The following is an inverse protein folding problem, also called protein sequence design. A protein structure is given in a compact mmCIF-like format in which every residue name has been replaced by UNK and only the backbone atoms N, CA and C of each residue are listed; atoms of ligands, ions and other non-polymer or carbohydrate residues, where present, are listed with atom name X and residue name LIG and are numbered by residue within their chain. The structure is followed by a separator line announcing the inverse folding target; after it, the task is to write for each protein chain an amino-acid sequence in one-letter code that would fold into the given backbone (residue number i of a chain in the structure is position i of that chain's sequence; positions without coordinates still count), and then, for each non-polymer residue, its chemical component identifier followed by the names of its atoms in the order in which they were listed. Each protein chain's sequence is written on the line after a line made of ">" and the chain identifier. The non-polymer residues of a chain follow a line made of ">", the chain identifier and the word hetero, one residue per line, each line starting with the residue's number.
data_IF_967037778023
#
_entry.id   IF_967037778023
#
_cell.length_a   1.000
_cell.length_b   1.000
_cell.length_c   1.000
_cell.angle_alpha   90.00
_cell.angle_beta   90.00
_cell.angle_gamma   90.00
#
_symmetry.space_group_name_H-M   'P 1'
#
loop_
_entity.id
_entity.type
_entity.pdbx_description
1 polymer ?
#
# COMPACT_ATOMS: atom_id res chain seq x y z
N UNK A 1 14.39 -12.50 -12.83
CA UNK A 1 14.30 -11.72 -11.28
C UNK A 1 14.00 -12.91 -11.22
N UNK A 2 15.13 -13.61 -10.04
CA UNK A 2 14.71 -14.60 -9.28
C UNK A 2 13.59 -14.05 -8.04
N UNK A 3 12.99 -14.50 -7.46
CA UNK A 3 12.20 -13.96 -6.52
C UNK A 3 13.04 -14.74 -5.17
N UNK A 4 13.07 -13.70 -4.23
CA UNK A 4 14.13 -13.57 -2.77
C UNK A 4 13.46 -13.73 -1.81
N UNK A 5 13.29 -14.80 -1.15
CA UNK A 5 12.46 -15.09 0.25
C UNK A 5 12.73 -14.03 1.43
N UNK A 6 14.11 -13.23 1.22
CA UNK A 6 13.76 -11.66 1.78
C UNK A 6 13.29 -10.73 1.68
N UNK A 7 12.15 -10.82 0.45
CA UNK A 7 11.12 -10.00 -0.02
C UNK A 7 10.09 -10.37 0.82
N UNK A 8 9.53 -11.63 1.29
CA UNK A 8 8.41 -11.58 2.05
C UNK A 8 8.55 -10.94 3.03
N UNK A 9 9.59 -10.29 3.93
CA UNK A 9 9.91 -9.04 4.89
C UNK A 9 9.36 -8.03 4.60
N UNK A 10 9.58 -7.22 2.89
CA UNK A 10 9.51 -6.27 2.69
C UNK A 10 7.85 -6.70 1.81
N UNK A 11 6.44 -7.20 2.03
CA UNK A 11 5.51 -7.29 2.06
C UNK A 11 4.86 -5.94 1.72
N UNK A 12 4.94 -5.49 0.05
CA UNK A 12 4.49 -3.96 0.10
C UNK A 12 3.54 -3.85 0.15
N UNK A 13 2.88 -3.22 1.45
CA UNK A 13 1.52 -3.44 1.81
C UNK A 13 1.09 -2.30 1.51
N UNK A 14 0.60 -2.19 0.39
CA UNK A 14 -0.22 -0.44 -0.61
C UNK A 14 -1.09 0.20 0.38
N UNK A 15 -1.54 -0.49 0.96
CA UNK A 15 -2.86 0.36 2.48
C UNK A 15 -2.08 0.67 3.04
N UNK A 16 -1.03 0.45 3.56
CA UNK A 16 -0.13 0.84 4.57
C UNK A 16 0.49 2.44 3.85
N UNK A 17 1.28 2.12 2.67
CA UNK A 17 1.91 3.15 1.95
C UNK A 17 0.72 4.28 1.57
N UNK A 18 -0.62 3.52 1.11
CA UNK A 18 -1.10 4.78 1.26
C UNK A 18 -1.96 5.45 2.23
N UNK A 19 -2.04 5.05 3.43
CA UNK A 19 -2.28 5.19 4.46
C UNK A 19 -0.68 6.77 5.33
N UNK A 20 0.53 6.02 5.28
CA UNK A 20 1.60 6.77 5.34
C UNK A 20 1.15 8.25 4.36
N UNK A 21 1.31 8.04 3.14
CA UNK A 21 1.05 8.93 1.84
C UNK A 21 0.01 10.34 2.31
N UNK A 22 -0.76 9.52 3.14
CA UNK A 22 -2.06 10.86 3.16
C UNK A 22 -1.92 11.05 4.73
N UNK A 23 -1.05 10.74 5.36
CA UNK A 23 -0.86 11.33 7.03
C UNK A 23 0.30 12.19 6.65
N UNK A 24 1.52 12.03 5.75
CA UNK A 24 2.36 13.36 5.22
C UNK A 24 1.84 14.21 4.26
N UNK A 25 0.40 13.98 3.91
CA UNK A 25 0.11 15.13 3.36
C UNK A 25 -0.93 16.53 4.25
N UNK A 26 -1.27 15.64 5.14
CA UNK A 26 -1.90 16.20 6.58
C UNK A 26 -0.35 17.16 7.06
N UNK A 27 -0.16 16.66 7.74
CA UNK A 27 0.99 17.17 8.82
C UNK A 27 2.12 18.27 7.64
N UNK A 28 2.01 18.03 6.17
CA UNK A 28 2.37 19.27 5.41
C UNK A 28 1.59 20.38 5.21
N UNK A 29 0.00 19.78 5.29
CA UNK A 29 -0.74 20.98 4.89
C UNK A 29 -0.80 21.51 6.64
N UNK A 30 -1.20 21.00 7.86
CA UNK A 30 -0.71 21.65 8.80
C UNK A 30 0.66 22.51 8.97
N UNK A 31 1.46 22.06 8.67
CA UNK A 31 2.45 23.24 8.80
C UNK A 31 2.58 24.49 7.46
N UNK A 32 1.48 24.28 6.78
CA UNK A 32 1.21 26.03 6.14
C UNK A 32 1.94 25.68 4.41
N UNK A 33 2.88 24.44 4.74
CA UNK A 33 3.88 24.09 3.28
C UNK A 33 3.21 23.41 2.63
N UNK A 34 3.15 24.77 1.11
CA UNK A 34 2.19 24.21 -0.29
C UNK A 34 3.43 23.62 -1.24
N UNK A 35 4.73 23.32 -0.90
CA UNK A 35 5.92 22.70 -1.21
C UNK A 35 5.75 20.89 -1.35
N UNK A 36 6.09 20.23 -2.21
CA UNK A 36 5.80 19.43 -2.08
C UNK A 36 3.97 18.67 -2.55
N UNK A 37 3.50 19.56 -2.58
CA UNK A 37 1.76 18.54 -2.62
C UNK A 37 1.64 18.23 -3.86
N UNK A 38 1.75 18.72 -5.02
CA UNK A 38 1.98 18.35 -6.49
C UNK A 38 2.59 16.61 -6.65
N UNK A 39 3.38 16.78 -6.01
CA UNK A 39 5.30 15.68 -5.81
C UNK A 39 3.90 14.37 -5.12
N UNK A 40 3.32 14.64 -4.07
CA UNK A 40 2.38 14.18 -3.10
C UNK A 40 0.94 13.20 -3.42
N UNK A 41 0.58 14.24 -4.15
CA UNK A 41 -0.79 13.91 -5.61
C UNK A 41 -0.37 12.74 -6.17
N UNK A 42 0.68 12.93 -6.97
CA UNK A 42 1.28 12.12 -8.16
C UNK A 42 1.66 10.40 -7.73
N UNK A 43 2.39 11.20 -6.60
CA UNK A 43 2.89 9.63 -5.93
C UNK A 43 1.55 8.80 -5.50
N UNK A 44 0.17 9.63 -4.76
CA UNK A 44 -1.01 8.98 -4.03
C UNK A 44 -1.66 8.02 -5.80
N UNK A 45 -1.74 8.71 -6.96
CA UNK A 45 -2.32 8.73 -8.15
C UNK A 45 -1.49 7.08 -8.40
N UNK A 46 0.51 7.19 -8.63
CA UNK A 46 0.99 5.97 -8.56
C UNK A 46 0.90 4.90 -7.89
N UNK A 47 1.13 5.01 -6.44
CA UNK A 47 0.61 3.82 -5.90
C UNK A 47 -0.61 3.68 -5.89
N UNK A 48 -1.86 4.52 -5.97
CA UNK A 48 -3.46 3.82 -6.50
C UNK A 48 -3.20 3.00 -7.84
N UNK A 49 -2.68 2.83 -8.82
CA UNK A 49 -2.67 2.63 -10.12
C UNK A 49 -2.09 1.57 -9.96
N UNK A 50 -0.95 0.91 -9.11
CA UNK A 50 -0.29 -0.45 -8.89
C UNK A 50 -1.51 -1.68 -8.84
N UNK A 51 -1.03 -2.19 -9.85
CA UNK A 51 -1.84 -3.97 -9.71
C UNK A 51 -1.08 -4.52 -8.40
N UNK A 52 -2.00 -4.86 -7.52
CA UNK A 52 -1.35 -5.75 -6.40
C UNK A 52 -2.16 -6.68 -6.41
N UNK A 53 -2.13 -8.08 -6.65
CA UNK A 53 -2.65 -9.32 -6.20
C UNK A 53 -3.43 -9.06 -5.65
N UNK A 54 -4.81 -9.29 -5.84
CA UNK A 54 -5.70 -9.34 -4.69
C UNK A 54 -5.47 -10.16 -4.03
N UNK A 55 -4.90 -10.91 -3.18
CA UNK A 55 -4.74 -12.54 -2.47
C UNK A 55 -6.13 -12.60 -1.88
N UNK A 56 -7.11 -12.84 -2.89
CA UNK A 56 -8.48 -13.97 -1.90
C UNK A 56 -7.90 -15.09 -1.04
N UNK A 57 -7.77 -14.72 -0.10
CA UNK A 57 -7.98 -15.70 0.99
C UNK A 57 -8.51 -16.46 0.88
N UNK A 58 -8.50 -17.37 0.10
CA UNK A 58 -9.40 -18.85 -0.19
C UNK A 58 -9.43 -19.08 1.06
N UNK A 59 -10.60 -19.16 1.95
CA UNK A 59 -10.60 -20.23 3.22
C UNK A 59 -11.27 -21.18 3.08
N UNK A 60 -9.96 -22.37 2.51
CA UNK A 60 -10.00 -23.67 2.24
C UNK A 60 -9.76 -24.43 3.63
N UNK A 61 -10.79 -24.55 4.47
CA UNK A 61 -11.28 -25.55 5.09
C UNK A 61 -12.31 -25.42 6.15
N UNK A 62 -13.51 -25.91 5.64
CA UNK A 62 -14.65 -26.40 6.69
C UNK A 62 -15.27 -27.44 5.70
N UNK A 63 -14.86 -28.65 5.27
CA UNK A 63 -15.57 -29.86 5.41
C UNK A 63 -15.61 -30.83 6.39
N UNK A 64 -16.67 -30.60 6.91
CA UNK A 64 -16.88 -30.90 7.97
C UNK A 64 -17.75 -32.30 7.68
N UNK A 65 -16.94 -33.77 7.59
CA UNK A 65 -17.13 -35.14 7.51
C UNK A 65 -18.49 -35.08 8.60
N UNK A 66 -19.77 -35.63 7.66
CA UNK A 66 -20.33 -36.10 8.83
C UNK A 66 -20.46 -37.60 9.14
#
# INVERSE_FOLDING_TARGET
>A
MSYCEHCEGQRFDRARVLRELRQLRRDLRAKGSRAGGTALDMALKAVRAMDVPHLELIDEADEVVH
#
